data_IF_511934816248
#
_entry.id   IF_511934816248
#
_cell.length_a   1.000
_cell.length_b   1.000
_cell.length_c   1.000
_cell.angle_alpha   90.00
_cell.angle_beta   90.00
_cell.angle_gamma   90.00
#
_symmetry.space_group_name_H-M   'P 1'
#
loop_
_entity.id
_entity.type
_entity.pdbx_description
1 polymer ?
#
# COMPACT_ATOMS: atom_id res chain seq x y z
N UNK A 1 -34.80 -14.75 -10.25
CA UNK A 1 -34.61 -15.43 -8.93
C UNK A 1 -33.67 -16.37 -9.06
N UNK A 2 -33.69 -17.08 -10.35
CA UNK A 2 -32.44 -17.98 -10.47
C UNK A 2 -31.29 -17.36 -9.97
N UNK A 3 -30.36 -16.63 -11.03
CA UNK A 3 -29.29 -15.75 -10.79
C UNK A 3 -28.68 -15.48 -9.29
N UNK A 4 -30.04 -14.85 -8.52
CA UNK A 4 -29.91 -14.56 -7.20
C UNK A 4 -29.09 -15.67 -6.07
N UNK A 5 -30.26 -16.91 -6.75
CA UNK A 5 -29.80 -17.96 -5.52
C UNK A 5 -28.60 -18.87 -6.57
N UNK A 6 -27.70 -18.53 -7.09
CA UNK A 6 -26.98 -18.87 -7.79
C UNK A 6 -25.33 -18.27 -7.56
N UNK A 7 -26.10 -16.68 -7.49
CA UNK A 7 -24.72 -16.08 -6.49
C UNK A 7 -24.86 -16.35 -5.37
N UNK A 8 -25.94 -16.66 -4.06
CA UNK A 8 -26.06 -16.81 -3.17
C UNK A 8 -25.17 -18.27 -2.88
N UNK A 9 -25.16 -19.49 -3.43
CA UNK A 9 -24.65 -20.77 -3.81
C UNK A 9 -23.30 -20.39 -3.87
N UNK A 10 -22.52 -19.69 -5.01
CA UNK A 10 -21.53 -19.08 -4.95
C UNK A 10 -20.55 -18.20 -4.02
N UNK A 11 -21.57 -17.79 -3.15
CA UNK A 11 -20.59 -16.81 -2.38
C UNK A 11 -20.86 -17.90 -0.55
N UNK A 12 -21.80 -18.25 -0.43
CA UNK A 12 -21.58 -20.06 0.36
C UNK A 12 -20.56 -20.25 -0.18
N UNK A 13 -20.36 -21.24 -1.19
CA UNK A 13 -19.09 -21.84 -1.53
C UNK A 13 -18.01 -21.30 -1.50
N UNK A 14 -17.66 -20.02 -1.60
CA UNK A 14 -16.71 -19.41 -1.11
C UNK A 14 -16.29 -19.28 -0.02
N UNK A 15 -17.40 -18.56 0.42
CA UNK A 15 -16.70 -18.49 2.11
C UNK A 15 -16.29 -19.91 2.77
N UNK A 16 -17.06 -21.37 2.67
CA UNK A 16 -17.04 -22.34 2.80
C UNK A 16 -15.23 -23.01 2.57
N UNK A 17 -14.97 -22.55 1.52
CA UNK A 17 -13.74 -22.78 0.82
C UNK A 17 -12.81 -21.77 1.83
N UNK A 18 -13.15 -20.81 2.02
CA UNK A 18 -12.33 -19.64 2.91
C UNK A 18 -12.04 -19.88 4.05
N UNK A 19 -13.18 -20.38 4.68
CA UNK A 19 -13.00 -21.37 6.01
C UNK A 19 -11.88 -22.15 6.10
N UNK A 20 -11.83 -23.79 4.67
CA UNK A 20 -11.67 -24.76 4.95
C UNK A 20 -9.93 -24.48 4.66
N UNK A 21 -9.42 -23.46 4.21
CA UNK A 21 -8.06 -23.02 3.56
C UNK A 21 -7.55 -21.71 4.71
N UNK A 22 -8.29 -21.23 5.57
CA UNK A 22 -7.75 -20.36 6.25
C UNK A 22 -7.20 -19.11 5.29
N UNK A 23 -7.99 -18.98 4.28
CA UNK A 23 -8.31 -17.68 3.19
C UNK A 23 -9.36 -17.13 3.63
N UNK A 24 -8.93 -15.62 4.04
CA UNK A 24 -10.00 -15.05 3.70
C UNK A 24 -9.98 -14.00 2.74
N UNK A 25 -10.37 -14.38 1.55
CA UNK A 25 -10.10 -13.66 0.39
C UNK A 25 -9.89 -12.34 -0.05
N UNK A 26 -10.67 -11.79 0.96
CA UNK A 26 -10.74 -10.17 1.14
C UNK A 26 -9.29 -9.48 1.05
N UNK A 27 -8.23 -9.93 1.45
CA UNK A 27 -7.12 -9.04 1.35
C UNK A 27 -6.56 -8.79 -0.25
N UNK A 28 -6.51 -9.91 -1.20
CA UNK A 28 -6.09 -9.62 -1.82
C UNK A 28 -7.13 -9.02 -2.92
N UNK A 29 -8.44 -9.04 -2.79
CA UNK A 29 -9.40 -8.23 -3.63
C UNK A 29 -9.12 -6.85 -3.44
N UNK A 30 -8.71 -6.16 -2.21
CA UNK A 30 -8.66 -4.91 -1.96
C UNK A 30 -7.40 -3.92 -2.26
N UNK A 31 -5.85 -5.02 -2.78
CA UNK A 31 -4.56 -4.37 -3.32
C UNK A 31 -4.70 -3.22 -4.15
N UNK A 32 -5.78 -3.70 -5.55
CA UNK A 32 -5.93 -3.02 -6.38
C UNK A 32 -6.62 -1.43 -5.74
N UNK A 33 -7.49 -2.10 -5.40
CA UNK A 33 -8.07 -0.52 -4.24
C UNK A 33 -7.26 0.47 -3.86
N UNK A 34 -6.27 -0.34 -3.06
CA UNK A 34 -5.68 0.77 -2.38
C UNK A 34 -3.90 1.09 -3.14
N UNK A 35 -4.07 0.00 -4.07
CA UNK A 35 -2.68 0.73 -4.95
C UNK A 35 -3.43 2.41 -6.24
N UNK A 36 -4.76 1.60 -6.46
CA UNK A 36 -5.33 2.81 -7.22
C UNK A 36 -5.71 4.03 -6.64
N UNK A 37 -5.34 3.97 -5.10
CA UNK A 37 -6.24 5.05 -4.23
C UNK A 37 -4.83 5.90 -3.71
N UNK A 38 -3.38 5.25 -3.66
CA UNK A 38 -2.22 5.59 -3.75
C UNK A 38 -1.87 6.32 -4.68
N UNK A 39 -1.98 5.36 -5.86
CA UNK A 39 -1.81 6.27 -7.50
C UNK A 39 -2.23 7.55 -7.58
N UNK A 40 -3.44 7.92 -7.40
CA UNK A 40 -4.43 9.25 -7.03
C UNK A 40 -3.65 9.92 -6.12
N UNK A 41 -3.65 9.89 -4.86
CA UNK A 41 -3.09 10.67 -3.79
C UNK A 41 -1.48 10.96 -4.60
N UNK A 42 -1.06 10.33 -5.09
CA UNK A 42 0.67 10.76 -5.58
C UNK A 42 0.19 11.60 -6.70
N UNK A 43 -1.01 11.11 -7.22
CA UNK A 43 -0.99 12.46 -8.76
C UNK A 43 -1.32 14.20 -8.13
N UNK A 44 -2.22 13.65 -7.08
CA UNK A 44 -2.30 15.35 -6.55
C UNK A 44 -1.20 15.77 -5.81
N UNK A 45 -0.52 14.96 -5.37
CA UNK A 45 0.98 15.17 -4.74
C UNK A 45 1.66 15.82 -5.63
N UNK A 46 1.42 15.91 -7.09
CA UNK A 46 2.80 15.98 -8.27
C UNK A 46 1.99 17.48 -8.29
N UNK A 47 0.62 17.86 -8.44
CA UNK A 47 0.23 19.17 -8.20
C UNK A 47 1.04 19.94 -7.14
N UNK A 48 1.16 19.50 -5.90
CA UNK A 48 2.00 20.31 -4.99
C UNK A 48 3.25 20.53 -4.71
N UNK A 49 4.11 19.44 -5.42
CA UNK A 49 5.20 19.76 -5.85
C UNK A 49 5.44 20.81 -7.15
N UNK A 50 4.64 20.90 -7.80
CA UNK A 50 4.75 21.60 -8.66
C UNK A 50 4.27 23.12 -8.83
N UNK A 51 3.19 23.07 -7.45
CA UNK A 51 3.34 24.87 -7.07
C UNK A 51 4.71 25.41 -5.82
N UNK A 52 5.21 24.05 -5.40
CA UNK A 52 6.41 24.09 -4.71
C UNK A 52 7.78 24.41 -5.26
N UNK A 53 7.54 24.42 -6.82
CA UNK A 53 8.40 24.92 -7.85
C UNK A 53 8.19 26.29 -8.45
N UNK A 54 6.53 26.46 -8.72
CA UNK A 54 6.37 28.21 -8.81
C UNK A 54 6.51 28.83 -7.67
N UNK A 55 5.67 28.48 -6.69
CA UNK A 55 5.55 29.26 -5.20
C UNK A 55 5.79 28.95 -4.52
N UNK A 56 7.35 28.94 -3.53
CA UNK A 56 7.83 28.20 -2.79
C UNK A 56 6.89 29.11 -1.57
N UNK A 57 7.14 30.36 -0.93
CA UNK A 57 6.58 30.89 0.20
C UNK A 57 5.48 30.43 0.35
N UNK A 58 4.28 30.30 -0.48
CA UNK A 58 3.14 30.17 -0.22
C UNK A 58 3.40 28.62 0.41
N UNK A 59 4.48 27.25 0.09
CA UNK A 59 3.33 26.38 1.03
C UNK A 59 4.37 26.85 2.51
N UNK A 60 5.75 27.52 2.28
CA UNK A 60 6.03 27.41 3.73
C UNK A 60 5.34 28.62 4.80
N UNK A 61 4.44 29.46 4.71
CA UNK A 61 3.66 30.39 4.92
C UNK A 61 2.53 30.17 5.32
N UNK A 62 1.85 29.99 4.29
CA UNK A 62 0.20 29.77 4.08
C UNK A 62 0.29 28.06 4.83
N UNK A 63 0.74 27.12 3.98
CA UNK A 63 0.76 25.48 4.41
C UNK A 63 1.54 25.28 5.26
N UNK A 64 2.40 25.92 6.18
CA UNK A 64 3.34 25.60 6.81
C UNK A 64 4.19 24.35 7.11
N UNK A 65 4.63 24.17 5.37
CA UNK A 65 5.53 23.82 5.13
C UNK A 65 6.75 23.64 5.40
N UNK A 66 7.30 22.69 6.80
CA UNK A 66 8.87 23.01 6.74
C UNK A 66 9.67 21.81 6.42
N UNK A 67 9.53 20.59 6.28
CA UNK A 67 10.22 20.50 5.38
C UNK A 67 10.00 19.66 4.06
N UNK A 68 9.88 20.35 2.66
CA UNK A 68 9.67 20.23 1.32
C UNK A 68 10.24 19.49 0.83
N UNK A 69 11.53 18.89 1.46
CA UNK A 69 11.80 17.71 0.26
C UNK A 69 11.22 15.59 1.33
N UNK A 70 10.16 16.06 2.03
CA UNK A 70 9.23 15.00 2.24
C UNK A 70 8.60 14.93 1.64
N UNK A 71 7.64 15.87 0.95
CA UNK A 71 6.81 16.22 -0.35
C UNK A 71 7.24 15.59 -1.36
N UNK A 72 8.27 15.15 -2.00
CA UNK A 72 9.12 14.57 -3.26
C UNK A 72 8.83 13.18 -2.30
N UNK A 73 9.53 12.93 -1.12
CA UNK A 73 9.64 11.62 -0.95
C UNK A 73 8.52 11.03 -0.91
N UNK A 74 7.37 11.46 0.28
CA UNK A 74 6.00 10.93 -0.08
C UNK A 74 5.16 10.48 -1.44
N UNK A 75 5.48 11.46 -2.43
CA UNK A 75 5.37 11.50 -3.67
C UNK A 75 5.63 10.61 -4.24
N UNK A 76 6.60 10.24 -3.99
CA UNK A 76 7.56 8.99 -5.07
C UNK A 76 7.42 7.77 -4.32
N UNK A 77 7.31 7.73 -2.99
CA UNK A 77 7.47 6.65 -2.51
C UNK A 77 5.66 6.05 -2.10
N UNK A 78 4.81 6.91 -3.14
CA UNK A 78 3.34 6.55 -2.77
C UNK A 78 3.01 6.02 -4.47
N UNK A 79 3.72 6.94 -5.27
CA UNK A 79 3.85 6.05 -6.64
C UNK A 79 4.06 4.63 -7.09
N UNK A 80 5.49 4.60 -6.28
CA UNK A 80 6.10 2.90 -6.20
C UNK A 80 5.41 2.21 -5.84
N UNK A 81 5.03 2.60 -4.32
CA UNK A 81 3.89 2.07 -3.53
C UNK A 81 2.49 1.36 -4.15
N UNK A 82 1.89 2.29 -4.47
CA UNK A 82 1.00 2.36 -5.45
C UNK A 82 0.96 1.20 -6.60
N UNK A 83 1.95 1.85 -7.24
CA UNK A 83 2.26 0.64 -8.39
C UNK A 83 2.69 -0.92 -7.71
N UNK A 84 3.75 -0.63 -6.88
CA UNK A 84 3.67 -2.26 -6.24
C UNK A 84 2.48 -3.42 -6.29
N UNK A 85 1.28 -2.59 -5.27
CA UNK A 85 0.54 -3.46 -5.32
C UNK A 85 -0.73 -3.93 -6.00
N UNK A 86 -0.93 -2.64 -7.43
CA UNK A 86 -1.21 -2.62 -8.74
C UNK A 86 -0.76 -4.25 -9.26
N UNK A 87 0.61 -4.05 -9.91
CA UNK A 87 1.62 -4.73 -10.19
C UNK A 87 1.27 -6.07 -9.73
N UNK A 88 0.93 -6.07 -8.13
CA UNK A 88 0.94 -7.57 -7.70
C UNK A 88 0.03 -8.05 -7.58
N UNK A 89 -0.95 -7.51 -7.27
CA UNK A 89 -2.35 -7.93 -7.24
C UNK A 89 -3.04 -8.64 -8.74
N UNK A 90 -2.50 -8.15 -10.38
CA UNK A 90 -2.37 -8.67 -11.42
C UNK A 90 -1.75 -9.62 -11.95
N UNK A 91 -0.54 -9.67 -11.26
CA UNK A 91 0.09 -10.73 -11.89
C UNK A 91 0.47 -12.10 -10.91
N UNK A 92 -0.13 -12.17 -9.54
CA UNK A 92 -0.39 -13.03 -8.75
C UNK A 92 -1.47 -12.58 -7.64
N UNK A 93 -2.76 -12.90 -8.96
CA UNK A 93 -4.24 -13.17 -8.20
C UNK A 93 -4.12 -13.87 -7.10
N UNK A 94 -3.68 -15.24 -7.12
CA UNK A 94 -4.03 -15.97 -5.62
C UNK A 94 -2.75 -16.03 -4.80
N UNK A 95 -2.12 -14.86 -4.36
CA UNK A 95 -1.27 -14.51 -3.14
C UNK A 95 -1.99 -14.59 -2.21
N UNK A 96 -0.92 -15.35 -1.57
CA UNK A 96 -1.11 -16.04 -0.28
C UNK A 96 -1.27 -14.51 0.80
N UNK A 97 -2.36 -14.52 1.62
CA UNK A 97 -2.67 -13.65 2.70
C UNK A 97 -1.87 -13.14 3.70
N UNK A 98 -1.20 -14.23 4.18
CA UNK A 98 0.03 -13.81 4.86
C UNK A 98 1.24 -12.89 4.17
N UNK A 99 1.40 -13.35 2.91
CA UNK A 99 2.05 -12.37 1.90
C UNK A 99 1.29 -10.68 1.82
N UNK A 100 0.24 -10.43 1.11
CA UNK A 100 -0.72 -10.01 0.45
C UNK A 100 -0.59 -8.78 1.71
N UNK A 101 -1.26 -9.50 3.01
CA UNK A 101 -1.47 -8.27 4.10
C UNK A 101 -0.67 -7.60 4.88
N UNK A 102 1.08 -8.44 4.93
CA UNK A 102 1.88 -7.07 5.24
C UNK A 102 2.40 -6.23 4.17
N UNK A 103 2.35 -6.95 2.81
CA UNK A 103 2.94 -6.25 1.44
C UNK A 103 1.91 -4.87 1.94
N UNK A 104 0.80 -5.08 1.79
CA UNK A 104 -0.56 -3.94 1.81
C UNK A 104 -0.10 -2.94 2.70
N UNK A 105 -0.04 -3.26 3.94
CA UNK A 105 0.33 -2.67 4.91
C UNK A 105 1.23 -1.81 4.87
N UNK A 106 2.46 -2.67 4.82
CA UNK A 106 3.44 -1.65 4.31
C UNK A 106 3.60 -0.73 3.37
N UNK A 107 3.29 -1.21 2.09
CA UNK A 107 3.13 -0.29 1.31
C UNK A 107 2.34 0.90 1.37
N UNK A 108 1.18 0.77 1.98
CA UNK A 108 0.46 2.08 2.89
C UNK A 108 1.18 2.68 3.95
N UNK A 109 1.73 2.20 4.73
CA UNK A 109 2.10 2.85 5.81
C UNK A 109 3.87 3.67 5.80
N UNK A 110 4.80 2.91 4.62
CA UNK A 110 5.82 3.43 4.47
C UNK A 110 5.22 5.15 4.18
N UNK A 111 4.78 5.56 2.85
CA UNK A 111 5.06 6.56 2.33
C UNK A 111 4.17 7.43 3.33
N UNK A 112 3.29 7.22 4.13
CA UNK A 112 1.88 7.82 4.94
C UNK A 112 3.56 8.12 6.22
N UNK A 113 4.26 7.78 6.34
CA UNK A 113 5.45 8.09 7.47
C UNK A 113 6.12 9.51 7.04
N UNK A 114 6.22 10.12 5.68
CA UNK A 114 6.61 10.78 5.46
C UNK A 114 6.02 12.55 5.72
N UNK A 115 4.69 12.23 5.47
CA UNK A 115 3.29 13.02 5.85
C UNK A 115 3.74 13.50 7.34
N UNK A 116 3.62 13.54 8.67
CA UNK A 116 3.97 14.32 9.78
C UNK A 116 5.30 14.82 9.69
N UNK A 117 6.62 14.34 9.19
CA UNK A 117 7.94 15.04 8.51
C UNK A 117 7.42 16.02 8.02
N UNK A 118 6.38 16.10 7.03
CA UNK A 118 6.30 18.09 6.35
C UNK A 118 5.66 18.76 7.40
N UNK A 119 4.98 18.66 8.35
CA UNK A 119 5.19 19.85 9.71
C UNK A 119 5.68 19.51 10.67
N UNK A 120 6.32 18.48 11.07
CA UNK A 120 6.76 18.21 12.53
C UNK A 120 7.99 17.23 12.00
N UNK A 121 9.40 18.29 11.57
CA UNK A 121 10.59 17.61 11.62
C UNK A 121 10.63 16.34 13.14
N UNK A 122 10.55 17.41 14.14
CA UNK A 122 11.38 16.59 15.10
C UNK A 122 10.06 15.04 15.14
N UNK A 123 9.53 14.82 14.47
CA UNK A 123 8.75 13.64 14.98
C UNK A 123 9.93 12.35 14.96
N UNK A 124 10.93 12.60 13.97
CA UNK A 124 11.59 11.81 14.16
C UNK A 124 12.49 11.30 15.41
N UNK A 125 12.07 12.16 16.30
CA UNK A 125 12.84 12.20 17.55
C UNK A 125 12.08 11.13 18.12
N UNK A 126 10.98 11.03 18.24
CA UNK A 126 10.15 10.26 19.05
C UNK A 126 9.98 8.82 18.57
N UNK A 127 10.43 7.91 20.17
CA UNK A 127 10.36 6.81 20.28
C UNK A 127 8.93 6.13 19.22
N UNK A 128 7.97 6.27 19.61
CA UNK A 128 6.13 6.00 19.56
C UNK A 128 6.62 5.92 17.86
N UNK A 129 6.96 6.67 17.16
CA UNK A 129 6.96 7.27 15.75
C UNK A 129 8.22 6.31 14.83
N UNK A 130 9.19 6.54 15.48
CA UNK A 130 10.42 5.51 14.86
C UNK A 130 9.83 4.12 15.06
N UNK A 131 9.32 3.79 16.22
CA UNK A 131 8.96 2.15 15.97
C UNK A 131 7.32 2.03 15.30
N UNK A 132 6.68 3.14 14.74
CA UNK A 132 6.11 3.09 14.08
C UNK A 132 6.25 3.02 12.80
N UNK A 133 7.30 3.68 12.06
CA UNK A 133 8.27 2.99 11.02
C UNK A 133 8.63 1.94 10.78
N UNK A 134 9.18 1.88 11.82
CA UNK A 134 9.52 0.11 12.42
C UNK A 134 9.05 -0.83 11.91
N UNK A 135 7.95 -1.06 12.26
CA UNK A 135 6.64 -1.72 11.55
C UNK A 135 6.56 -2.01 10.49
N UNK A 136 6.22 -0.51 10.09
CA UNK A 136 5.70 -0.74 8.08
C UNK A 136 6.82 -0.87 7.57
N UNK A 137 8.52 -0.97 7.86
CA UNK A 137 9.73 -1.73 7.10
C UNK A 137 9.42 -3.39 7.62
N UNK A 138 9.17 -3.71 8.30
CA UNK A 138 8.87 -4.75 8.83
C UNK A 138 8.12 -5.50 8.03
N UNK A 139 6.85 -5.04 8.09
CA UNK A 139 5.58 -5.66 7.08
C UNK A 139 6.22 -5.58 5.37
N UNK A 140 6.54 -4.32 4.96
CA UNK A 140 6.91 -4.40 3.82
C UNK A 140 7.94 -5.36 3.31
N UNK A 141 9.29 -5.78 4.37
CA UNK A 141 10.01 -6.92 4.09
C UNK A 141 9.34 -7.76 4.08
N UNK A 142 8.48 -8.80 4.77
CA UNK A 142 7.83 -9.95 4.85
C UNK A 142 6.73 -9.94 4.03
N UNK A 143 6.46 -8.48 2.86
CA UNK A 143 5.71 -9.23 2.19
C UNK A 143 6.23 -8.84 1.03
N UNK A 144 7.31 -8.38 0.81
CA UNK A 144 8.21 -8.15 -0.52
C UNK A 144 8.98 -9.90 -0.67
N UNK A 145 9.52 -10.09 0.15
CA UNK A 145 10.49 -11.55 0.89
C UNK A 145 9.25 -12.34 0.39
N UNK A 146 8.14 -12.53 1.01
CA UNK A 146 6.87 -13.47 0.82
C UNK A 146 6.68 -13.19 -0.80
N UNK A 147 6.37 -12.39 -1.46
CA UNK A 147 5.74 -12.37 -2.43
C UNK A 147 7.02 -13.31 -3.71
N UNK A 148 8.61 -12.49 -3.57
CA UNK A 148 9.30 -13.11 -4.48
C UNK A 148 9.48 -14.51 -4.33
N UNK A 149 9.32 -15.50 -2.94
CA UNK A 149 8.90 -16.61 -2.68
C UNK A 149 7.77 -17.19 -3.56
N UNK A 150 6.81 -16.65 -3.42
CA UNK A 150 5.30 -17.04 -3.93
C UNK A 150 5.37 -17.05 -5.33
N UNK A 151 6.42 -16.28 -5.97
CA UNK A 151 6.44 -15.83 -7.44
C UNK A 151 7.14 -17.08 -7.63
N UNK A 152 8.29 -17.17 -6.99
CA UNK A 152 9.36 -17.90 -7.60
C UNK A 152 8.45 -19.90 -7.96
N UNK A 153 7.34 -20.20 -6.86
CA UNK A 153 7.24 -21.89 -6.08
C UNK A 153 5.84 -21.35 -7.56
N UNK A 154 5.14 -20.40 -7.74
CA UNK A 154 4.36 -20.75 -9.32
C UNK A 154 4.72 -20.27 -10.60
N UNK A 155 6.17 -19.95 -10.60
CA UNK A 155 6.68 -19.60 -11.84
C UNK A 155 7.12 -21.18 -12.60
N UNK A 156 8.01 -21.48 -11.12
CA UNK A 156 9.34 -22.30 -11.61
C UNK A 156 8.06 -24.26 -10.84
N UNK A 157 7.19 -24.23 -10.12
CA UNK A 157 6.79 -25.72 -9.57
C UNK A 157 5.41 -26.02 -10.56
N UNK A 158 4.87 -25.05 -10.60
CA UNK A 158 3.72 -25.60 -11.37
C UNK A 158 4.07 -25.26 -12.96
N UNK A 159 5.05 -25.45 -13.74
CA UNK A 159 5.34 -26.04 -14.65
C UNK A 159 5.56 -27.42 -14.89
#
# INVERSE_FOLDING_TARGET
MEQQRILTQYKAQMAIQAIRTGDTCLSVEYMPVWGAISLASAALLGWVLALQKMFPSILRDFAKVKAPNRIMQLHLDQVMMGTILLCSSTAFPNLPHFVAQPLTFGCLMNPLGFLPLIFFPSCDKILIYRGGIGISFVSSTIGFVGLAWFAIQDRILNQ
#
